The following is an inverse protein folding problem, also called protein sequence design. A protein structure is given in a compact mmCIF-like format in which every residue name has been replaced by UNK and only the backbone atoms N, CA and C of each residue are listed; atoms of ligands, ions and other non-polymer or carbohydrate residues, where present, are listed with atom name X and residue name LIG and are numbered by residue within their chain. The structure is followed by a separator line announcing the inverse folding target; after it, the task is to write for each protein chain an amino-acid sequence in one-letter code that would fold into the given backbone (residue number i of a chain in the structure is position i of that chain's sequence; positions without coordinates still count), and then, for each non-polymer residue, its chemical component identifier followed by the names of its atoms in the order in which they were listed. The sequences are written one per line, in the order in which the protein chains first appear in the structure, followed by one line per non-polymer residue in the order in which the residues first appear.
data_IF_498338195205
#
_entry.id   IF_498338195205
#
_cell.length_a   1.000
_cell.length_b   1.000
_cell.length_c   1.000
_cell.angle_alpha   90.00
_cell.angle_beta   90.00
_cell.angle_gamma   90.00
#
_symmetry.space_group_name_H-M   'P 1'
#
loop_
_entity.id
_entity.type
_entity.pdbx_description
1 polymer ?
#
# COMPACT_ATOMS: atom_id res chain seq x y z
N UNK A 1 -0.89 -3.24 17.11
CA UNK A 1 0.24 -3.12 16.51
C UNK A 1 0.69 -4.58 15.63
N UNK A 2 0.83 -4.41 14.07
CA UNK A 2 1.30 -5.55 13.47
C UNK A 2 2.25 -5.41 13.43
N UNK A 3 3.73 -6.77 12.89
CA UNK A 3 4.84 -6.61 12.78
C UNK A 3 5.31 -6.96 11.63
N UNK A 4 6.04 -6.48 11.15
CA UNK A 4 6.58 -7.30 9.71
C UNK A 4 7.89 -7.80 9.69
N UNK A 5 8.33 -8.89 9.60
CA UNK A 5 9.11 -9.28 9.70
C UNK A 5 10.25 -9.55 8.25
N UNK A 6 11.16 -9.03 8.32
CA UNK A 6 12.00 -9.00 7.01
C UNK A 6 12.94 -10.34 7.12
N UNK A 7 13.89 -10.66 6.41
CA UNK A 7 14.69 -11.46 6.40
C UNK A 7 15.83 -11.45 5.22
N UNK A 8 16.43 -10.99 5.81
CA UNK A 8 17.62 -10.35 5.22
C UNK A 8 19.08 -10.90 5.01
N UNK A 9 20.23 -10.60 3.67
CA UNK A 9 21.13 -11.43 4.08
C UNK A 9 22.44 -10.45 5.02
N UNK A 10 23.29 -11.22 6.18
CA UNK A 10 24.01 -10.35 6.88
C UNK A 10 24.75 -9.11 6.34
N UNK A 11 25.36 -9.28 4.90
CA UNK A 11 25.90 -8.19 4.00
C UNK A 11 24.68 -6.82 3.87
N UNK A 12 23.80 -7.45 3.74
CA UNK A 12 22.09 -6.41 3.21
C UNK A 12 21.97 -5.54 4.54
N UNK A 13 21.94 -6.42 5.97
CA UNK A 13 21.05 -5.70 7.20
C UNK A 13 22.58 -4.45 7.91
N UNK A 14 23.49 -5.14 7.52
CA UNK A 14 24.72 -4.16 8.26
C UNK A 14 24.61 -2.58 7.23
N UNK A 15 24.67 -3.37 6.02
CA UNK A 15 24.78 -1.61 4.96
C UNK A 15 23.10 -0.99 5.45
N UNK A 16 22.25 -1.41 5.84
CA UNK A 16 21.33 -0.70 6.18
C UNK A 16 21.13 -0.23 7.52
N UNK A 17 21.77 -1.04 8.55
CA UNK A 17 22.15 0.05 9.76
C UNK A 17 23.20 0.64 9.78
N UNK A 18 23.96 0.85 8.98
CA UNK A 18 25.01 1.61 8.78
C UNK A 18 24.62 3.19 7.57
N UNK A 19 23.93 2.94 6.89
CA UNK A 19 22.85 3.79 6.48
C UNK A 19 22.09 4.55 7.75
N UNK A 20 20.90 3.94 8.41
CA UNK A 20 19.98 4.24 9.73
C UNK A 20 20.60 5.11 10.35
N UNK A 21 21.85 4.36 10.90
CA UNK A 21 23.39 5.47 11.36
C UNK A 21 23.73 6.94 11.08
N UNK A 22 24.05 6.62 9.68
CA UNK A 22 24.57 8.36 9.19
C UNK A 22 23.27 8.95 9.07
N UNK A 23 22.15 8.96 8.99
CA UNK A 23 20.97 9.79 9.36
C UNK A 23 20.38 10.07 10.49
N UNK A 24 21.52 9.22 11.67
CA UNK A 24 21.33 9.33 12.96
C UNK A 24 19.78 9.02 13.55
N UNK A 25 19.45 7.63 12.77
CA UNK A 25 17.91 6.80 13.07
C UNK A 25 18.42 5.70 13.63
N UNK A 26 17.75 4.77 14.35
CA UNK A 26 17.26 3.54 14.45
C UNK A 26 17.13 2.88 13.16
N UNK A 27 17.47 1.79 13.05
CA UNK A 27 16.92 0.82 11.82
C UNK A 27 15.89 0.43 12.06
N UNK A 28 14.60 0.79 12.67
CA UNK A 28 13.31 0.54 12.71
C UNK A 28 12.98 2.10 12.58
N UNK A 29 13.19 3.06 12.79
CA UNK A 29 12.66 4.63 12.95
C UNK A 29 12.90 4.97 11.03
N UNK A 30 14.61 4.28 10.38
CA UNK A 30 14.46 4.89 8.95
C UNK A 30 14.08 3.58 8.50
N UNK A 31 13.24 2.66 8.75
CA UNK A 31 12.67 1.68 7.92
C UNK A 31 11.06 2.33 7.92
N UNK A 32 10.23 2.75 8.55
CA UNK A 32 9.32 3.69 8.75
C UNK A 32 9.40 4.83 8.00
N UNK A 33 10.08 5.14 8.03
CA UNK A 33 10.33 6.86 7.43
C UNK A 33 10.23 6.01 6.29
N UNK A 34 11.14 5.47 5.19
CA UNK A 34 10.94 4.92 3.89
C UNK A 34 10.06 4.11 3.95
N UNK A 35 9.28 3.37 4.39
CA UNK A 35 7.99 2.83 3.69
C UNK A 35 6.80 3.61 3.38
N UNK A 36 7.10 4.73 4.41
CA UNK A 36 6.21 6.32 3.77
C UNK A 36 6.45 7.13 3.04
N UNK A 37 7.73 6.80 3.06
CA UNK A 37 8.05 8.03 1.63
C UNK A 37 7.37 7.31 0.28
N UNK A 38 8.11 5.86 0.42
CA UNK A 38 7.88 4.85 -0.66
C UNK A 38 6.39 4.66 -1.05
N UNK A 39 5.31 4.81 -0.02
CA UNK A 39 4.27 4.51 0.45
C UNK A 39 3.18 5.82 -0.14
N UNK A 40 4.21 7.02 0.07
CA UNK A 40 3.30 8.17 -0.54
C UNK A 40 3.78 8.94 -2.08
N UNK A 41 4.70 8.20 -2.62
CA UNK A 41 4.67 7.54 -4.24
C UNK A 41 4.06 6.54 -4.51
N UNK A 42 3.66 5.84 -4.02
CA UNK A 42 2.32 4.74 -5.06
C UNK A 42 1.25 6.04 -4.33
N UNK A 43 0.46 6.03 -6.39
CA UNK A 43 -0.74 6.74 -6.26
C UNK A 43 -1.46 5.57 -5.17
N UNK A 44 -2.29 6.35 -4.34
CA UNK A 44 -3.70 5.59 -3.75
C UNK A 44 -4.29 5.70 -4.86
N UNK A 45 -5.25 4.20 -5.24
CA UNK A 45 -5.82 3.78 -6.17
C UNK A 45 -7.14 4.45 -5.60
N UNK A 46 -7.36 5.62 -6.78
CA UNK A 46 -8.32 6.36 -6.57
C UNK A 46 -9.08 6.29 -8.11
N UNK A 47 -10.34 6.47 -7.94
CA UNK A 47 -11.18 6.57 -9.13
C UNK A 47 -10.70 6.89 -10.70
N UNK A 48 -9.93 8.32 -10.09
CA UNK A 48 -9.51 9.09 -11.24
C UNK A 48 -7.97 8.59 -11.64
N UNK A 49 -7.55 7.76 -11.15
CA UNK A 49 -6.36 6.83 -11.88
C UNK A 49 -6.93 6.47 -13.03
N UNK A 50 -7.98 5.76 -13.42
CA UNK A 50 -8.43 5.01 -14.45
C UNK A 50 -8.88 5.78 -15.65
N UNK A 51 -8.65 5.30 -16.84
CA UNK A 51 -9.43 5.69 -18.37
C UNK A 51 -11.24 5.97 -18.35
N UNK A 52 -11.95 5.52 -17.55
CA UNK A 52 -13.27 6.27 -17.40
C UNK A 52 -13.29 6.01 -15.68
N UNK A 53 -12.90 7.22 -14.99
CA UNK A 53 -13.44 7.35 -13.58
C UNK A 53 -15.20 7.34 -13.33
N UNK A 54 -15.40 7.80 -14.09
CA UNK A 54 -16.98 8.09 -13.51
C UNK A 54 -17.94 6.76 -13.85
N UNK A 55 -17.51 6.45 -14.86
CA UNK A 55 -17.92 4.80 -15.20
C UNK A 55 -17.67 3.80 -14.37
N UNK A 56 -16.63 3.78 -13.84
CA UNK A 56 -15.80 2.72 -12.38
C UNK A 56 -16.59 3.37 -11.14
N UNK A 57 -16.65 4.52 -10.42
CA UNK A 57 -17.63 4.94 -9.57
C UNK A 57 -18.97 4.63 -9.96
N UNK A 58 -18.95 4.95 -11.05
CA UNK A 58 -20.77 4.56 -11.22
C UNK A 58 -21.23 2.80 -10.74
N UNK A 59 -20.38 1.77 -11.76
CA UNK A 59 -20.45 0.27 -11.76
C UNK A 59 -20.47 0.74 -9.93
N UNK A 60 -18.94 1.18 -9.75
CA UNK A 60 -18.85 0.52 -8.04
C UNK A 60 -19.86 0.84 -6.91
N UNK A 61 -20.54 1.58 -7.42
CA UNK A 61 -21.96 2.25 -6.39
C UNK A 61 -22.92 1.07 -6.86
N UNK A 62 -23.16 1.21 -8.19
CA UNK A 62 -24.54 0.22 -8.27
C UNK A 62 -23.96 -1.35 -7.46
N UNK A 63 -22.68 -2.22 -7.38
CA UNK A 63 -21.92 -3.56 -7.22
C UNK A 63 -22.29 -3.30 -5.66
N UNK A 64 -22.00 -2.63 -5.17
CA UNK A 64 -22.35 -2.01 -3.72
C UNK A 64 -24.28 -2.15 -3.29
N UNK A 65 -24.51 -1.40 -4.45
CA UNK A 65 -26.15 -1.53 -3.72
C UNK A 65 -27.04 -2.75 -3.95
N UNK A 66 -26.34 -3.57 -5.47
CA UNK A 66 -27.11 -4.75 -5.35
C UNK A 66 -26.59 -5.98 -4.79
N UNK A 67 -25.17 -5.85 -3.88
CA UNK A 67 -25.29 -6.61 -2.68
C UNK A 67 -25.49 -6.64 -1.64
N UNK A 68 -26.04 -5.19 -0.92
CA UNK A 68 -27.27 -5.01 0.19
C UNK A 68 -28.34 -5.71 -0.90
N UNK A 69 -28.85 -5.05 -1.72
CA UNK A 69 -29.99 -5.90 -2.06
C UNK A 69 -29.98 -7.77 -2.48
N UNK A 70 -29.55 -7.93 -1.98
CA UNK A 70 -29.06 -9.50 -2.44
C UNK A 70 -28.93 -10.16 -3.66
N UNK A 71 -29.07 -9.03 -4.44
CA UNK A 71 -28.76 -9.66 -6.38
C UNK A 71 -26.97 -9.50 -6.31
N UNK A 72 -26.62 -10.73 -6.12
CA UNK A 72 -25.39 -10.85 -6.39
C UNK A 72 -25.32 -11.91 -7.30
N UNK A 73 -24.71 -11.47 -8.51
CA UNK A 73 -24.92 -12.31 -9.72
C UNK A 73 -23.59 -13.28 -10.22
N UNK A 74 -23.21 -14.53 -9.93
CA UNK A 74 -22.26 -14.97 -10.09
C UNK A 74 -21.53 -15.14 -11.49
N UNK A 75 -22.05 -14.76 -12.38
CA UNK A 75 -21.43 -14.65 -13.76
C UNK A 75 -20.89 -13.62 -14.06
N UNK A 76 -19.17 -14.09 -14.16
CA UNK A 76 -18.06 -12.79 -15.11
C UNK A 76 -17.92 -13.10 -16.27
#
# INVERSE_FOLDING_TARGET
METVTIKLPPKSARRLQGLALSYGLSLHDFSVRVLEGIASEFPKDAFANYDQPQALKSSFKRGIQDWHNGKVSSRL
#
